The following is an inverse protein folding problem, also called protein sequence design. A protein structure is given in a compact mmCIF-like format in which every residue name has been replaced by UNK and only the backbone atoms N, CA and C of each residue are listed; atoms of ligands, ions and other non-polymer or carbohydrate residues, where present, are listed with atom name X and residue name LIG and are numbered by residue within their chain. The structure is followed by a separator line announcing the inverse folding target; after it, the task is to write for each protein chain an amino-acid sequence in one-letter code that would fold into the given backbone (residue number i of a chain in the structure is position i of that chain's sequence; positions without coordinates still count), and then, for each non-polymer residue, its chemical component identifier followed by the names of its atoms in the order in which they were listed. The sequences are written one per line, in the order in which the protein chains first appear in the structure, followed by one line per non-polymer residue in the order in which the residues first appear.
data_IF_739888069551
#
_entry.id   IF_739888069551
#
_cell.length_a   1.000
_cell.length_b   1.000
_cell.length_c   1.000
_cell.angle_alpha   90.00
_cell.angle_beta   90.00
_cell.angle_gamma   90.00
#
_symmetry.space_group_name_H-M   'P 1'
#
loop_
_entity.id
_entity.type
_entity.pdbx_description
1 polymer ?
#
# COMPACT_ATOMS: atom_id res chain seq x y z
N UNK A 1 11.03 11.91 -21.88
CA UNK A 1 11.64 13.03 -20.42
C UNK A 1 11.50 12.15 -19.37
N UNK A 2 11.76 12.44 -18.30
CA UNK A 2 11.24 11.98 -16.74
C UNK A 2 10.51 13.06 -16.54
N UNK A 3 9.57 12.71 -15.93
CA UNK A 3 8.58 14.26 -15.42
C UNK A 3 9.45 13.84 -13.65
N UNK A 4 8.72 15.17 -13.25
CA UNK A 4 9.00 15.82 -11.68
C UNK A 4 8.66 14.34 -10.73
N UNK A 5 7.47 14.09 -10.55
CA UNK A 5 7.46 12.70 -10.10
C UNK A 5 8.43 11.80 -10.09
N UNK A 6 8.83 10.68 -11.56
CA UNK A 6 9.36 10.20 -11.25
C UNK A 6 10.38 10.44 -10.86
N UNK A 7 11.63 11.54 -10.94
CA UNK A 7 12.69 12.08 -10.59
C UNK A 7 12.89 11.68 -9.23
N UNK A 8 11.84 12.52 -8.56
CA UNK A 8 11.86 12.31 -6.80
C UNK A 8 12.10 11.09 -6.64
N UNK A 9 10.66 10.14 -7.14
CA UNK A 9 10.66 8.82 -6.60
C UNK A 9 12.45 8.09 -6.75
N UNK A 10 12.83 8.38 -7.95
CA UNK A 10 13.92 8.01 -8.30
C UNK A 10 15.15 8.26 -7.43
N UNK A 11 15.14 9.12 -7.10
CA UNK A 11 16.80 10.00 -5.74
C UNK A 11 16.27 9.90 -4.59
N UNK A 12 14.55 9.08 -4.18
CA UNK A 12 14.81 8.68 -3.13
C UNK A 12 15.06 7.89 -2.41
N UNK A 13 15.45 8.10 -0.97
CA UNK A 13 16.15 6.97 -0.02
C UNK A 13 14.64 6.33 1.07
N UNK A 14 14.91 5.01 1.66
CA UNK A 14 14.23 4.51 2.71
C UNK A 14 14.26 5.45 3.74
N UNK A 15 14.95 6.50 4.02
CA UNK A 15 14.97 7.20 5.21
C UNK A 15 13.52 8.15 5.16
N UNK A 16 12.93 8.39 6.29
CA UNK A 16 12.17 8.71 6.70
C UNK A 16 12.01 10.40 5.85
N UNK A 17 12.84 10.76 6.35
CA UNK A 17 12.82 12.20 5.44
C UNK A 17 12.63 12.46 4.39
N UNK A 18 13.45 11.57 3.26
CA UNK A 18 13.05 11.42 2.05
C UNK A 18 11.70 10.83 1.44
N UNK A 19 11.07 10.22 2.51
CA UNK A 19 9.64 9.51 2.32
C UNK A 19 8.76 10.38 2.24
N UNK A 20 9.13 11.23 3.55
CA UNK A 20 8.08 12.44 3.34
C UNK A 20 8.12 13.23 2.18
N UNK A 21 8.63 13.93 1.95
CA UNK A 21 9.24 14.84 0.59
C UNK A 21 8.29 14.28 -0.47
N UNK A 22 8.77 13.06 -0.71
CA UNK A 22 8.15 12.58 -1.87
C UNK A 22 6.23 12.44 -1.74
N UNK A 23 6.66 11.81 -0.68
CA UNK A 23 4.77 11.95 -0.34
C UNK A 23 4.14 13.06 -0.02
N UNK A 24 4.65 14.24 0.47
CA UNK A 24 3.99 15.50 -0.18
C UNK A 24 3.83 15.45 -0.96
N UNK A 25 4.73 15.73 -1.96
CA UNK A 25 4.86 16.28 -3.44
C UNK A 25 3.82 15.21 -4.23
N UNK A 26 3.67 14.01 -4.02
CA UNK A 26 2.63 13.13 -4.80
C UNK A 26 1.27 13.76 -3.91
N UNK A 27 1.20 13.63 -2.76
CA UNK A 27 -0.77 14.32 -2.25
C UNK A 27 -0.96 16.21 -2.98
N UNK A 28 -0.04 16.73 -3.46
CA UNK A 28 -0.20 18.10 -3.86
C UNK A 28 -1.19 17.91 -5.53
N UNK A 29 -1.43 17.00 -5.99
CA UNK A 29 -2.02 16.78 -7.39
C UNK A 29 -2.14 15.71 -7.44
N UNK A 30 -3.29 15.09 -8.12
CA UNK A 30 -3.77 13.83 -8.64
C UNK A 30 -3.05 13.21 -9.55
N UNK A 31 -2.45 13.58 -10.63
CA UNK A 31 -1.37 12.98 -11.30
C UNK A 31 -0.45 12.87 -11.18
N UNK A 32 0.53 13.69 -10.09
CA UNK A 32 1.39 12.85 -9.35
C UNK A 32 1.41 12.00 -8.43
N UNK A 33 0.40 11.84 -7.56
CA UNK A 33 -0.16 10.32 -7.06
C UNK A 33 -0.61 9.48 -7.62
N UNK A 34 -1.12 9.57 -9.19
CA UNK A 34 -1.35 8.30 -9.98
C UNK A 34 -0.19 7.92 -10.38
N UNK A 35 0.57 8.75 -10.85
CA UNK A 35 2.27 7.91 -11.54
C UNK A 35 2.69 7.57 -10.39
N UNK A 36 2.91 7.79 -9.23
CA UNK A 36 3.32 7.45 -7.96
C UNK A 36 2.70 5.56 -8.01
N UNK A 37 1.74 5.75 -7.96
CA UNK A 37 1.03 4.31 -8.02
C UNK A 37 0.82 3.18 -8.99
N UNK A 38 0.95 3.94 -10.02
CA UNK A 38 1.20 3.27 -11.30
C UNK A 38 2.52 2.54 -11.21
N UNK A 39 3.66 3.09 -10.79
CA UNK A 39 5.25 3.08 -10.71
C UNK A 39 5.04 1.84 -9.21
N UNK A 40 4.55 1.64 -8.71
CA UNK A 40 4.57 1.22 -7.01
C UNK A 40 3.77 -0.22 -7.75
N UNK A 41 3.18 -0.50 -8.35
CA UNK A 41 1.70 -1.33 -9.09
C UNK A 41 2.93 -1.85 -10.11
N UNK A 42 3.64 -1.70 -10.74
CA UNK A 42 4.75 -2.19 -11.40
C UNK A 42 5.37 -3.09 -10.85
N UNK A 43 5.29 -4.26 -10.87
CA UNK A 43 6.20 -5.43 -9.95
C UNK A 43 7.20 -4.93 -10.65
N UNK A 44 7.59 -5.03 -12.00
CA UNK A 44 8.92 -5.18 -13.05
C UNK A 44 9.77 -3.75 -13.00
N UNK A 45 8.88 -2.81 -12.75
CA UNK A 45 9.87 -1.69 -12.51
C UNK A 45 10.68 -1.72 -12.16
N UNK A 46 12.17 -0.86 -12.02
CA UNK A 46 13.01 -0.33 -11.37
C UNK A 46 12.28 0.87 -9.91
N UNK A 47 11.73 1.00 -9.79
CA UNK A 47 11.39 1.99 -9.22
C UNK A 47 9.99 1.74 -8.07
N UNK A 48 9.34 0.45 -8.34
CA UNK A 48 8.36 -0.25 -7.82
C UNK A 48 8.71 -0.72 -6.23
N UNK A 49 9.40 -0.73 -5.60
CA UNK A 49 10.31 -0.68 -4.04
C UNK A 49 10.12 1.06 -3.67
N UNK A 50 10.54 1.75 -4.45
CA UNK A 50 10.86 3.08 -4.21
C UNK A 50 9.36 3.63 -3.91
N UNK A 51 8.61 3.38 -4.97
CA UNK A 51 7.57 4.21 -5.04
C UNK A 51 6.34 3.49 -3.72
N UNK A 52 6.53 2.61 -3.47
CA UNK A 52 6.15 1.88 -2.46
C UNK A 52 6.28 2.68 -0.58
N UNK A 53 7.59 3.11 -0.67
CA UNK A 53 8.22 3.82 0.30
C UNK A 53 7.87 5.05 0.75
N UNK A 54 6.97 5.67 -0.10
CA UNK A 54 6.51 7.00 -0.18
C UNK A 54 5.04 6.45 -0.16
N UNK A 55 4.68 5.71 -0.82
CA UNK A 55 2.73 5.58 -0.91
C UNK A 55 2.06 4.97 0.75
N UNK A 56 2.75 4.31 1.48
CA UNK A 56 2.31 4.11 2.93
C UNK A 56 2.43 5.41 3.32
N UNK A 57 2.70 6.11 3.46
CA UNK A 57 2.92 7.64 3.86
C UNK A 57 1.16 8.64 3.43
N UNK A 58 1.14 8.32 2.18
CA UNK A 58 0.19 8.80 1.50
C UNK A 58 -1.36 8.33 2.19
N UNK A 59 -1.32 7.14 2.46
CA UNK A 59 -2.49 6.28 2.63
C UNK A 59 -2.64 6.65 4.04
N UNK A 60 -1.29 6.97 5.07
CA UNK A 60 -1.66 7.08 6.33
C UNK A 60 -2.45 8.57 6.41
N UNK A 61 -2.32 9.20 5.69
CA UNK A 61 -2.39 10.55 5.71
C UNK A 61 -3.87 11.20 5.21
N UNK A 62 -3.82 10.46 3.74
CA UNK A 62 -4.79 10.97 2.46
C UNK A 62 -5.90 9.51 2.27
N UNK A 63 -5.70 8.64 2.83
CA UNK A 63 -6.54 7.07 2.73
C UNK A 63 -7.73 7.47 1.66
N UNK A 64 -8.71 7.97 1.62
CA UNK A 64 -10.00 8.77 0.73
C UNK A 64 -9.17 8.78 -1.06
N UNK A 65 -8.16 9.19 -0.87
CA UNK A 65 -7.20 9.32 -2.35
C UNK A 65 -6.85 8.52 -2.79
N UNK A 66 -6.55 6.86 -2.03
CA UNK A 66 -6.07 6.05 -2.57
C UNK A 66 -7.59 5.00 -2.94
N UNK A 67 -8.94 5.40 -2.58
CA UNK A 67 -9.81 4.06 -2.56
C UNK A 67 -10.03 4.17 -4.33
N UNK A 68 -9.80 5.10 -5.19
CA UNK A 68 -10.17 4.49 -6.38
C UNK A 68 -9.50 3.34 -7.19
N UNK A 69 -8.05 2.95 -6.49
CA UNK A 69 -6.98 2.69 -6.58
C UNK A 69 -6.78 1.27 -5.84
N UNK A 70 -8.06 1.38 -5.08
CA UNK A 70 -7.95 -0.44 -3.69
C UNK A 70 -8.27 -1.80 -4.86
N UNK A 71 -8.99 -1.42 -5.99
CA UNK A 71 -9.02 -2.76 -7.37
C UNK A 71 -7.73 -3.39 -7.31
N UNK A 72 -7.52 -2.24 -8.43
CA UNK A 72 -5.88 -2.87 -8.59
C UNK A 72 -4.79 -3.30 -7.63
N UNK A 73 -4.91 -2.58 -6.24
CA UNK A 73 -4.01 -3.00 -5.28
C UNK A 73 -4.60 -4.45 -4.60
N UNK A 74 -5.58 -4.52 -4.83
CA UNK A 74 -6.25 -6.11 -4.38
C UNK A 74 -6.02 -7.20 -5.51
N UNK A 75 -5.38 -6.64 -6.65
CA UNK A 75 -4.66 -7.48 -8.04
C UNK A 75 -3.45 -7.69 -7.12
N UNK A 76 -2.37 -6.70 -7.18
CA UNK A 76 -1.03 -6.54 -7.04
C UNK A 76 -0.85 -7.35 -5.86
N UNK A 77 -1.26 -7.25 -4.53
CA UNK A 77 -0.82 -7.73 -3.22
C UNK A 77 -0.19 -8.70 -3.32
N UNK A 78 -0.99 -9.85 -4.18
CA UNK A 78 -0.57 -11.51 -3.39
C UNK A 78 1.35 -11.66 -4.77
N UNK A 79 1.00 -10.63 -5.81
CA UNK A 79 2.29 -10.95 -6.75
C UNK A 79 3.62 -10.29 -6.15
N UNK A 80 3.37 -9.23 -4.84
CA UNK A 80 4.39 -8.35 -4.54
C UNK A 80 5.48 -9.64 -4.03
N UNK A 81 6.69 -9.34 -4.58
CA UNK A 81 7.53 -10.70 -3.56
C UNK A 81 8.47 -9.77 -3.10
N UNK A 82 9.29 -8.16 -3.56
CA UNK A 82 10.28 -8.01 -2.58
C UNK A 82 9.70 -7.27 -1.10
N UNK A 83 10.62 -8.09 -0.17
CA UNK A 83 10.29 -7.50 1.44
C UNK A 83 10.17 -6.25 1.40
N UNK A 84 11.26 -5.28 0.86
CA UNK A 84 11.17 -3.87 0.89
C UNK A 84 10.18 -3.17 0.20
N UNK A 85 9.29 -3.79 -0.42
CA UNK A 85 7.72 -3.48 -0.94
C UNK A 85 6.21 -4.02 -0.23
N UNK A 86 7.07 -4.99 0.20
CA UNK A 86 5.84 -5.89 0.86
C UNK A 86 5.58 -5.57 2.58
N UNK A 87 6.40 -4.64 3.27
CA UNK A 87 6.41 -4.46 3.93
C UNK A 87 5.34 -3.05 4.28
N UNK A 88 5.66 -2.16 3.47
CA UNK A 88 4.52 -0.71 3.05
C UNK A 88 3.04 -1.31 2.71
N UNK A 89 3.43 -2.01 1.50
CA UNK A 89 2.28 -3.11 1.43
C UNK A 89 1.28 -3.51 2.34
N UNK A 90 1.67 -4.22 3.21
CA UNK A 90 1.22 -5.27 4.13
C UNK A 90 0.25 -3.71 5.20
N UNK A 91 0.97 -2.50 4.84
CA UNK A 91 0.80 -1.69 6.12
C UNK A 91 -0.38 -0.76 5.37
N UNK A 92 -0.61 -0.64 4.05
CA UNK A 92 -1.38 -0.40 3.34
C UNK A 92 -3.06 -1.03 3.70
N UNK A 93 -2.84 -2.34 3.64
CA UNK A 93 -3.75 -3.46 3.64
C UNK A 93 -4.45 -3.39 5.42
N UNK A 94 -3.52 -2.92 5.92
CA UNK A 94 -3.88 -2.56 7.36
C UNK A 94 -4.83 -1.57 7.47
N UNK A 95 -4.00 -0.30 7.00
CA UNK A 95 -5.10 0.97 6.89
C UNK A 95 -6.46 0.83 6.26
N UNK A 96 -6.43 0.19 5.30
CA UNK A 96 -7.72 -0.19 4.74
C UNK A 96 -8.76 -0.78 5.13
N UNK A 97 -8.10 -1.93 5.68
CA UNK A 97 -8.77 -2.60 6.88
C UNK A 97 -9.39 -1.92 8.31
N UNK A 98 -8.36 -0.97 8.38
CA UNK A 98 -8.99 -0.11 9.76
C UNK A 98 -10.04 0.52 9.70
N UNK A 99 -10.35 1.57 7.99
CA UNK A 99 -10.61 2.28 8.08
C UNK A 99 -12.04 1.62 7.62
N UNK A 100 -12.25 0.43 6.66
CA UNK A 100 -13.11 -0.14 6.65
C UNK A 100 -14.39 -0.31 8.00
N UNK A 101 -13.59 -0.56 8.55
CA UNK A 101 -14.36 -0.86 10.12
C UNK A 101 -15.02 0.23 10.47
N UNK A 102 -14.49 1.36 10.58
CA UNK A 102 -14.76 2.60 11.17
C UNK A 102 -15.85 3.03 10.03
N UNK A 103 -17.17 3.69 11.02
CA UNK A 103 -18.24 3.92 10.63
C UNK A 103 -18.42 5.00 9.32
N UNK A 104 -17.11 5.71 9.27
CA UNK A 104 -16.94 7.00 8.54
C UNK A 104 -16.02 6.58 7.74
N UNK A 105 -15.68 5.51 7.43
CA UNK A 105 -14.41 4.85 6.99
C UNK A 105 -14.39 4.83 5.53
N UNK A 106 -13.40 3.83 4.90
CA UNK A 106 -13.69 3.84 3.39
C UNK A 106 -14.67 2.20 3.66
N UNK A 107 -15.07 2.16 2.83
CA UNK A 107 -15.71 0.76 2.08
C UNK A 107 -15.61 -0.35 1.57
N UNK A 108 -14.77 -0.71 1.63
CA UNK A 108 -14.43 -2.42 1.43
C UNK A 108 -15.56 -3.02 0.53
N UNK A 109 -15.75 -3.77 -0.30
CA UNK A 109 -16.46 -4.86 -1.24
C UNK A 109 -16.28 -6.00 -0.09
N UNK A 110 -17.36 -6.73 -0.05
CA UNK A 110 -16.98 -8.66 0.18
C UNK A 110 -15.97 -8.61 -0.41
N UNK A 111 -15.98 -8.73 -1.80
CA UNK A 111 -14.96 -9.34 -2.64
C UNK A 111 -13.40 -8.89 -2.54
N UNK A 112 -13.39 -7.30 -2.12
CA UNK A 112 -12.26 -6.88 -2.09
C UNK A 112 -11.90 -7.27 -0.44
N UNK A 113 -12.50 -7.59 0.90
CA UNK A 113 -12.63 -8.01 1.58
C UNK A 113 -11.64 -9.26 1.45
N UNK A 114 -12.09 -10.06 0.78
CA UNK A 114 -12.20 -11.73 0.70
C UNK A 114 -10.84 -11.65 0.11
N UNK A 115 -10.38 -11.03 -0.52
CA UNK A 115 -9.26 -10.84 -1.96
C UNK A 115 -8.15 -10.41 -0.96
N UNK A 116 -8.61 -9.15 -0.09
CA UNK A 116 -7.33 -9.11 1.04
C UNK A 116 -7.07 -9.95 1.86
N UNK A 117 -8.05 -11.05 2.56
CA UNK A 117 -8.06 -12.16 3.62
C UNK A 117 -7.19 -12.91 3.02
N UNK A 118 -7.07 -13.47 1.88
CA UNK A 118 -6.37 -14.83 0.93
C UNK A 118 -4.70 -14.15 1.12
N UNK A 119 -5.12 -12.95 0.25
CA UNK A 119 -3.50 -12.34 -0.02
C UNK A 119 -2.24 -11.87 1.51
N UNK A 120 -3.47 -11.84 2.89
CA UNK A 120 -2.78 -11.52 4.08
C UNK A 120 -1.90 -13.27 4.32
N UNK A 121 -3.15 -14.13 4.34
CA UNK A 121 -3.15 -15.16 5.40
C UNK A 121 -1.68 -16.25 3.96
N UNK A 122 -1.52 -15.75 2.98
CA UNK A 122 -0.58 -16.15 2.37
C UNK A 122 0.67 -15.62 2.84
N UNK A 123 0.91 -15.02 2.93
CA UNK A 123 2.12 -13.88 3.42
C UNK A 123 2.23 -14.41 5.13
N UNK A 124 1.22 -14.64 5.58
CA UNK A 124 1.78 -15.54 7.35
C UNK A 124 2.16 -16.56 6.78
N UNK A 125 1.66 -17.76 5.89
CA UNK A 125 2.46 -19.05 5.71
C UNK A 125 3.55 -18.77 4.68
N UNK A 126 4.07 -18.09 3.89
CA UNK A 126 5.53 -17.89 3.82
C UNK A 126 6.62 -17.34 4.86
N UNK A 127 7.81 -17.72 4.34
CA UNK A 127 8.74 -17.38 5.21
C UNK A 127 9.08 -15.66 4.78
N UNK A 128 8.54 -14.65 5.73
CA UNK A 128 8.59 -13.54 5.90
C UNK A 128 9.10 -13.16 6.71
N UNK A 129 9.59 -11.59 6.29
CA UNK A 129 10.15 -10.42 7.48
C UNK A 129 8.90 -10.30 8.75
N UNK A 130 9.49 -10.34 9.83
CA UNK A 130 8.65 -9.83 10.86
C UNK A 130 7.47 -9.24 10.91
N UNK A 131 8.35 -7.74 10.07
CA UNK A 131 7.16 -6.38 9.63
C UNK A 131 5.85 -6.60 9.30
N UNK A 132 6.61 -7.24 7.83
CA UNK A 132 5.30 -7.82 6.80
C UNK A 132 4.18 -8.71 7.40
N UNK A 133 4.72 -9.48 8.26
CA UNK A 133 4.17 -10.55 9.62
C UNK A 133 2.95 -9.51 10.03
N UNK A 134 3.52 -8.55 10.91
CA UNK A 134 2.60 -7.80 11.93
C UNK A 134 1.63 -7.44 11.43
N UNK A 135 1.69 -6.53 10.31
CA UNK A 135 0.77 -5.54 9.39
C UNK A 135 0.09 -6.79 9.09
N UNK A 136 -0.08 -7.81 8.76
CA UNK A 136 -0.65 -8.89 7.66
C UNK A 136 -1.39 -9.74 8.84
N UNK A 137 -1.03 -10.14 10.10
CA UNK A 137 -2.02 -10.11 11.61
C UNK A 137 -2.74 -8.76 11.81
N UNK A 138 -2.18 -8.00 12.23
CA UNK A 138 -3.11 -6.80 12.43
C UNK A 138 -4.29 -6.67 11.40
N UNK A 139 -4.32 -6.65 9.78
CA UNK A 139 -5.21 -6.29 9.24
C UNK A 139 -6.12 -7.83 9.09
N UNK A 140 -5.77 -9.00 9.60
CA UNK A 140 -6.20 -10.33 9.71
C UNK A 140 -7.16 -10.38 10.77
N UNK A 141 -6.72 -9.71 12.00
CA UNK A 141 -7.48 -9.48 12.97
C UNK A 141 -8.85 -8.64 12.93
N UNK A 142 -8.87 -6.98 12.48
CA UNK A 142 -9.59 -6.38 12.08
C UNK A 142 -10.83 -7.03 11.39
N UNK A 143 -10.53 -7.93 9.68
CA UNK A 143 -11.30 -8.44 9.61
C UNK A 143 -12.13 -9.54 9.98
N UNK A 144 -11.56 -10.40 11.01
CA UNK A 144 -12.03 -11.12 11.44
C UNK A 144 -12.94 -11.16 12.41
N UNK A 145 -13.27 -9.49 12.63
CA UNK A 145 -14.27 -9.32 13.63
C UNK A 145 -15.41 -8.86 12.98
N UNK A 146 -15.53 -9.08 11.63
CA UNK A 146 -16.58 -8.90 10.61
C UNK A 146 -17.33 -10.13 10.15
N UNK A 147 -16.37 -11.28 10.53
CA UNK A 147 -16.46 -12.86 10.05
C UNK A 147 -16.54 -13.88 11.11
N UNK A 148 -16.68 -13.04 11.93
CA UNK A 148 -16.71 -14.17 12.93
C UNK A 148 -18.03 -14.47 13.74
#
# INVERSE_FOLDING_TARGET
MKSQMYQKIEASTCHVASRKMVSNFAMKNENHLDEMIRLAFDIKHDLHVKAFWSLDLVCEKKLKQFAIYIEDFCIILPRIKDDSALRPATKIAFFLTKSNHRKNGISLTQEQEHNLIEALLDRLIQDEKVASKVYAMKALFVLGKKYN
#
